data_IF_533586720008
#
_entry.id   IF_533586720008
#
_cell.length_a   1.000
_cell.length_b   1.000
_cell.length_c   1.000
_cell.angle_alpha   90.00
_cell.angle_beta   90.00
_cell.angle_gamma   90.00
#
_symmetry.space_group_name_H-M   'P 1'
#
loop_
_entity.id
_entity.type
_entity.pdbx_description
1 polymer ?
#
# COMPACT_ATOMS: atom_id res chain seq x y z
N UNK A 1 -14.05 -3.41 7.01
CA UNK A 1 -13.68 -4.44 5.90
C UNK A 1 -11.97 -4.28 5.54
N UNK A 2 -11.93 -3.37 4.80
CA UNK A 2 -9.86 -3.52 4.24
C UNK A 2 -9.19 -3.76 5.29
N UNK A 3 -8.74 -2.85 6.49
CA UNK A 3 -8.37 -3.18 7.63
C UNK A 3 -8.69 -4.67 8.33
N UNK A 4 -9.59 -5.12 8.46
CA UNK A 4 -10.32 -5.67 9.50
C UNK A 4 -9.76 -7.09 8.65
N UNK A 5 -10.15 -7.43 7.50
CA UNK A 5 -9.11 -8.38 6.75
C UNK A 5 -7.85 -8.24 6.60
N UNK A 6 -7.12 -7.17 6.59
CA UNK A 6 -5.28 -7.45 6.71
C UNK A 6 -5.31 -7.79 8.13
N UNK A 7 -5.52 -6.99 9.25
CA UNK A 7 -5.52 -7.87 10.54
C UNK A 7 -5.61 -9.25 10.74
N UNK A 8 -6.52 -10.15 9.73
CA UNK A 8 -7.02 -11.20 10.35
C UNK A 8 -6.49 -12.20 9.26
N UNK A 9 -5.61 -11.69 8.53
CA UNK A 9 -4.76 -12.37 7.27
C UNK A 9 -3.11 -12.21 8.19
N UNK A 10 -2.74 -10.59 8.74
CA UNK A 10 -1.60 -10.69 9.31
C UNK A 10 -1.35 -11.74 10.85
N UNK A 11 -2.66 -11.71 11.24
CA UNK A 11 -2.57 -12.85 12.60
C UNK A 11 -2.90 -14.38 11.67
N UNK A 12 -3.48 -15.10 10.74
CA UNK A 12 -3.69 -15.97 10.33
C UNK A 12 -1.84 -16.61 10.21
N UNK A 13 -1.24 -15.97 8.96
CA UNK A 13 -0.03 -15.80 8.98
C UNK A 13 1.42 -15.56 10.24
N UNK A 14 1.07 -14.95 11.37
CA UNK A 14 1.55 -15.57 12.53
C UNK A 14 1.48 -16.12 13.25
N UNK A 15 0.37 -17.13 13.05
CA UNK A 15 -0.14 -18.56 13.26
C UNK A 15 0.95 -19.68 12.23
N UNK A 16 0.84 -19.55 11.49
CA UNK A 16 1.91 -20.33 10.11
C UNK A 16 3.09 -20.15 10.49
N UNK A 17 3.79 -18.65 10.94
CA UNK A 17 5.38 -18.41 10.93
C UNK A 17 5.89 -19.22 12.54
N UNK A 18 4.35 -19.15 13.40
CA UNK A 18 4.56 -20.02 14.46
C UNK A 18 5.17 -21.62 14.87
N UNK A 19 3.69 -21.82 13.71
CA UNK A 19 3.73 -23.29 13.65
C UNK A 19 5.48 -23.97 12.62
N UNK A 20 6.10 -23.06 11.83
CA UNK A 20 7.13 -23.04 11.13
C UNK A 20 8.21 -23.37 12.06
N UNK A 21 8.49 -22.44 13.16
CA UNK A 21 8.97 -22.97 14.06
C UNK A 21 9.38 -23.94 15.24
N UNK A 22 8.04 -23.79 15.27
CA UNK A 22 7.33 -25.66 15.94
C UNK A 22 8.18 -26.92 15.33
N UNK A 23 7.43 -26.60 14.21
CA UNK A 23 8.16 -27.78 13.16
C UNK A 23 9.60 -27.91 12.75
N UNK A 24 10.33 -27.05 12.43
CA UNK A 24 11.45 -26.56 13.09
C UNK A 24 12.34 -27.28 13.74
N UNK A 25 12.07 -26.69 15.17
CA UNK A 25 11.68 -27.30 16.14
C UNK A 25 12.28 -29.05 16.25
N UNK A 26 11.09 -29.25 16.42
CA UNK A 26 10.83 -31.03 15.92
C UNK A 26 11.24 -31.81 14.97
N UNK A 27 11.87 -31.32 13.85
CA UNK A 27 12.41 -31.84 13.11
C UNK A 27 13.99 -31.96 13.36
N UNK A 28 14.18 -30.66 13.87
CA UNK A 28 15.60 -31.02 14.50
C UNK A 28 15.95 -31.76 15.25
N UNK A 29 14.81 -32.11 15.91
CA UNK A 29 15.17 -33.02 17.57
C UNK A 29 14.99 -34.36 16.73
N UNK A 30 14.24 -34.95 15.72
CA UNK A 30 14.26 -36.13 14.67
C UNK A 30 15.61 -36.22 14.22
N UNK A 31 16.09 -35.21 13.48
CA UNK A 31 17.47 -35.31 13.10
C UNK A 31 18.28 -35.68 14.20
N UNK A 32 18.69 -34.90 15.09
CA UNK A 32 19.12 -35.58 16.11
C UNK A 32 19.11 -37.17 16.44
N UNK A 33 17.71 -37.59 16.60
CA UNK A 33 17.66 -38.89 16.79
C UNK A 33 18.27 -40.02 15.60
N UNK A 34 18.04 -40.09 14.83
CA UNK A 34 18.76 -40.34 13.36
C UNK A 34 20.10 -40.57 13.16
N UNK A 35 20.74 -39.18 13.28
CA UNK A 35 22.10 -39.03 14.17
C UNK A 35 22.54 -40.07 15.19
N UNK A 36 21.93 -40.36 16.06
CA UNK A 36 22.41 -41.38 16.73
C UNK A 36 22.44 -42.85 16.62
N UNK A 37 20.95 -43.01 15.73
CA UNK A 37 20.99 -44.23 15.46
C UNK A 37 22.04 -44.61 14.18
N UNK A 38 22.33 -43.79 13.57
CA UNK A 38 23.37 -43.92 12.54
C UNK A 38 24.74 -44.10 12.90
N UNK A 39 25.57 -43.06 14.26
CA UNK A 39 26.28 -43.53 14.36
C UNK A 39 26.49 -44.45 15.21
N UNK A 40 25.70 -45.20 16.04
CA UNK A 40 25.46 -46.66 16.63
C UNK A 40 25.72 -47.98 15.16
N UNK A 41 25.16 -47.19 13.97
CA UNK A 41 24.96 -48.10 13.27
C UNK A 41 26.79 -48.52 12.70
N UNK A 42 27.37 -46.99 12.12
CA UNK A 42 28.14 -46.85 12.55
C UNK A 42 29.32 -47.60 12.93
N UNK A 43 29.32 -47.47 14.24
CA UNK A 43 30.54 -48.69 14.94
C UNK A 43 29.97 -50.30 14.91
N UNK A 44 28.58 -50.31 14.95
CA UNK A 44 28.46 -51.55 14.87
C UNK A 44 28.67 -52.52 12.96
N UNK A 45 29.16 -51.38 12.07
CA UNK A 45 30.02 -51.86 10.66
C UNK A 45 31.16 -51.74 10.95
N UNK A 46 32.06 -50.64 11.56
CA UNK A 46 33.16 -51.01 12.66
C UNK A 46 33.73 -52.49 13.04
N UNK A 47 33.18 -52.80 13.85
CA UNK A 47 32.89 -53.72 14.76
C UNK A 47 32.87 -55.07 13.84
N UNK A 48 32.04 -54.95 13.06
CA UNK A 48 31.69 -56.35 11.86
C UNK A 48 32.66 -56.11 10.80
N UNK A 49 33.23 -55.30 10.65
CA UNK A 49 34.61 -55.73 9.73
C UNK A 49 35.74 -55.77 10.19
N UNK A 50 35.99 -55.53 11.74
CA UNK A 50 37.57 -55.94 12.25
C UNK A 50 36.38 -57.32 12.78
N UNK A 51 35.62 -57.78 12.89
CA UNK A 51 35.38 -59.80 13.42
C UNK A 51 35.63 -60.34 11.69
N UNK A 52 35.21 -59.69 10.36
CA UNK A 52 35.73 -60.30 8.92
C UNK A 52 37.15 -60.28 8.58
N UNK A 53 38.20 -59.39 9.50
CA UNK A 53 39.68 -59.54 9.23
C UNK A 53 39.91 -60.20 10.46
N UNK A 54 39.00 -60.93 11.56
CA UNK A 54 39.59 -61.89 12.45
C UNK A 54 39.14 -63.45 11.68
N UNK A 55 38.45 -63.13 10.76
CA UNK A 55 37.54 -64.84 10.05
C UNK A 55 38.99 -65.05 8.40
N UNK A 56 39.02 -63.64 8.36
CA UNK A 56 40.30 -63.45 7.04
C UNK A 56 41.21 -64.28 7.45
N UNK A 57 42.41 -63.80 8.83
CA UNK A 57 43.58 -64.41 9.54
C UNK A 57 43.29 -65.69 9.65
N UNK A 58 42.25 -66.17 10.14
CA UNK A 58 41.94 -67.44 10.66
C UNK A 58 42.02 -68.24 9.87
N UNK A 59 41.07 -68.09 8.49
CA UNK A 59 41.30 -68.78 7.19
C UNK A 59 42.56 -68.72 6.77
N UNK A 60 43.46 -67.97 6.62
CA UNK A 60 45.10 -67.99 6.08
C UNK A 60 45.52 -68.96 6.84
N UNK A 61 45.26 -68.99 7.91
CA UNK A 61 45.99 -69.93 8.72
C UNK A 61 45.61 -70.86 9.14
N UNK A 62 44.78 -71.51 8.18
CA UNK A 62 43.87 -72.98 7.75
C UNK A 62 44.55 -72.95 6.88
N UNK A 63 44.65 -72.48 5.88
CA UNK A 63 45.33 -72.67 4.78
C UNK A 63 47.01 -73.05 4.77
N UNK A 64 47.60 -72.54 5.72
CA UNK A 64 48.90 -72.81 6.16
C UNK A 64 49.04 -73.89 6.91
N UNK A 65 48.36 -74.41 7.67
CA UNK A 65 48.06 -75.37 8.39
C UNK A 65 47.89 -76.89 7.64
N UNK A 66 46.93 -76.85 6.35
CA UNK A 66 46.76 -77.84 5.09
C UNK A 66 47.83 -77.58 4.16
N UNK A 67 48.50 -77.10 3.91
CA UNK A 67 49.59 -76.52 3.11
C UNK A 67 50.26 -77.70 4.25
N UNK A 68 50.71 -77.80 5.48
CA UNK A 68 51.66 -79.03 6.26
C UNK A 68 51.16 -80.04 5.76
N UNK A 69 49.52 -80.36 6.37
CA UNK A 69 49.48 -81.88 5.97
C UNK A 69 49.82 -82.04 4.71
N UNK A 70 49.53 -81.70 3.64
CA UNK A 70 49.98 -81.97 2.38
C UNK A 70 51.11 -82.61 2.16
N UNK A 71 51.69 -81.81 2.34
CA UNK A 71 53.41 -81.73 2.84
C UNK A 71 54.10 -83.25 3.58
N UNK A 72 53.05 -83.08 4.96
CA UNK A 72 53.51 -84.43 5.72
C UNK A 72 52.54 -85.50 4.57
N UNK A 73 51.41 -85.42 3.72
CA UNK A 73 51.49 -86.73 3.54
C UNK A 73 51.99 -87.17 1.85
N UNK A 74 52.61 -86.56 1.65
CA UNK A 74 53.61 -86.63 0.40
C UNK A 74 54.65 -87.20 1.14
N UNK A 75 55.53 -86.64 1.85
CA UNK A 75 56.63 -87.33 2.90
C UNK A 75 56.41 -88.49 3.25
N UNK A 76 55.04 -89.17 3.75
CA UNK A 76 54.41 -90.32 4.09
C UNK A 76 54.41 -91.21 2.73
N UNK A 77 54.37 -90.51 1.43
CA UNK A 77 54.02 -91.31 0.41
C UNK A 77 54.90 -91.49 0.01
N UNK A 78 56.57 -90.81 -0.15
CA UNK A 78 57.45 -90.88 -0.29
C UNK A 78 58.29 -92.27 0.46
N UNK A 79 58.14 -92.05 1.77
CA UNK A 79 58.19 -93.25 2.86
C UNK A 79 58.06 -94.57 2.79
N UNK A 80 56.60 -94.34 2.38
CA UNK A 80 56.00 -95.89 2.24
C UNK A 80 56.30 -96.84 0.69
N UNK A 81 56.91 -95.63 -0.31
CA UNK A 81 57.17 -96.29 -1.79
C UNK A 81 58.63 -97.09 -1.09
N UNK A 82 59.36 -96.38 -0.73
CA UNK A 82 60.61 -96.73 -0.35
C UNK A 82 60.64 -97.78 0.58
N UNK A 83 59.71 -97.81 1.37
CA UNK A 83 59.54 -99.12 2.49
C UNK A 83 58.98 -100.48 1.37
N UNK A 84 58.03 -99.83 0.62
CA UNK A 84 57.65 -101.06 -0.82
C UNK A 84 59.06 -101.72 -1.67
N UNK A 85 59.53 -100.73 -1.66
CA UNK A 85 61.13 -101.29 -2.54
C UNK A 85 62.11 -101.78 -1.86
N UNK A 86 62.42 -101.78 -0.72
CA UNK A 86 63.08 -102.79 0.49
C UNK A 86 62.32 -103.81 1.14
N UNK A 87 60.80 -103.79 0.83
CA UNK A 87 60.23 -105.01 1.11
C UNK A 87 60.03 -106.36 -0.42
N UNK A 88 60.14 -105.45 -1.52
CA UNK A 88 60.90 -106.61 -2.64
C UNK A 88 62.10 -107.10 -2.69
N UNK A 89 62.84 -106.01 -2.23
CA UNK A 89 64.47 -106.10 -2.31
C UNK A 89 64.58 -107.55 -0.90
N UNK A 90 63.73 -107.34 -0.10
CA UNK A 90 63.59 -108.79 1.27
C UNK A 90 63.42 -109.94 0.51
N UNK A 91 62.72 -110.32 -1.13
CA UNK A 91 61.94 -110.98 -1.44
C UNK A 91 60.55 -111.69 -0.27
N UNK A 92 60.87 -112.96 -0.42
CA UNK A 92 59.74 -113.72 0.13
C UNK A 92 59.34 -113.04 1.86
N UNK A 93 60.54 -112.88 2.40
CA UNK A 93 60.52 -112.62 3.67
C UNK A 93 59.89 -110.74 4.21
N UNK A 94 59.83 -110.25 3.27
CA UNK A 94 59.57 -109.10 2.69
C UNK A 94 58.13 -108.92 2.70
N UNK A 95 57.26 -110.13 1.99
CA UNK A 95 55.82 -109.88 1.69
C UNK A 95 54.87 -108.87 2.78
N UNK A 96 54.78 -109.22 4.00
CA UNK A 96 54.52 -108.56 5.25
C UNK A 96 54.62 -107.31 5.17
N UNK A 97 56.06 -106.59 5.32
CA UNK A 97 56.13 -105.49 5.07
C UNK A 97 55.59 -105.07 3.98
N UNK A 98 55.56 -105.82 2.75
CA UNK A 98 54.64 -105.16 1.35
C UNK A 98 53.79 -104.46 1.62
N UNK A 99 52.53 -105.15 2.04
CA UNK A 99 51.03 -105.01 2.51
C UNK A 99 50.87 -103.84 2.92
N UNK A 100 51.74 -103.45 4.11
CA UNK A 100 51.73 -102.29 4.90
C UNK A 100 52.05 -101.13 4.48
N UNK A 101 53.37 -101.32 3.20
CA UNK A 101 54.00 -100.19 2.80
C UNK A 101 52.54 -99.80 2.11
N UNK A 102 51.98 -100.64 1.14
CA UNK A 102 50.92 -100.49 0.44
C UNK A 102 49.81 -99.70 0.68
N UNK A 103 49.71 -100.06 2.04
CA UNK A 103 48.29 -99.52 2.47
C UNK A 103 48.45 -98.29 3.50
N UNK A 104 49.62 -97.78 3.81
CA UNK A 104 50.80 -96.48 4.06
C UNK A 104 50.25 -95.93 3.09
N UNK A 105 51.09 -96.57 1.86
CA UNK A 105 50.45 -95.33 0.81
C UNK A 105 49.38 -94.90 0.26
N UNK A 106 48.36 -96.04 0.25
CA UNK A 106 46.98 -95.67 -0.02
C UNK A 106 46.25 -94.64 1.11
N UNK A 107 46.80 -94.82 2.13
CA UNK A 107 46.54 -93.65 2.91
C UNK A 107 47.03 -92.22 3.32
N UNK A 108 48.26 -92.12 2.84
CA UNK A 108 48.91 -91.21 2.51
C UNK A 108 47.83 -90.38 1.25
N UNK A 109 47.58 -91.16 0.14
CA UNK A 109 46.97 -90.31 -1.00
C UNK A 109 45.73 -90.24 -1.07
N UNK A 110 45.10 -90.87 0.04
CA UNK A 110 43.78 -90.83 0.49
C UNK A 110 44.04 -89.13 1.58
N UNK A 111 45.24 -88.74 2.45
CA UNK A 111 45.65 -87.59 3.07
C UNK A 111 45.67 -86.57 2.20
N UNK A 112 46.74 -86.61 0.67
CA UNK A 112 46.73 -85.82 0.25
C UNK A 112 45.87 -85.17 -0.41
N UNK A 113 44.39 -86.26 -0.98
CA UNK A 113 43.02 -85.55 -1.83
C UNK A 113 42.51 -84.64 -0.59
N UNK A 114 42.07 -85.50 0.57
CA UNK A 114 41.61 -84.77 1.17
C UNK A 114 42.16 -82.96 1.82
N UNK A 115 43.54 -82.91 1.79
CA UNK A 115 43.89 -81.82 2.23
C UNK A 115 43.85 -81.04 1.03
N UNK A 116 44.03 -81.52 -0.15
CA UNK A 116 43.45 -80.21 -1.56
C UNK A 116 41.98 -80.26 -1.12
N UNK A 117 40.78 -81.03 -1.26
CA UNK A 117 39.39 -80.35 -1.03
C UNK A 117 39.02 -79.62 -0.02
N UNK A 118 39.96 -80.11 1.37
CA UNK A 118 40.08 -78.60 2.59
C UNK A 118 40.60 -77.58 1.94
N UNK A 119 41.91 -77.44 1.26
CA UNK A 119 42.28 -75.82 0.55
C UNK A 119 41.08 -75.44 -0.22
N UNK A 120 40.69 -76.40 -0.96
CA UNK A 120 39.77 -75.10 -2.11
C UNK A 120 38.67 -74.89 -1.51
N UNK A 121 37.83 -75.44 -0.72
CA UNK A 121 36.96 -74.83 0.38
C UNK A 121 37.42 -73.87 1.26
N UNK A 122 39.04 -73.92 1.75
CA UNK A 122 39.33 -72.69 2.69
C UNK A 122 39.15 -71.18 1.44
N UNK A 123 39.77 -71.60 0.50
CA UNK A 123 39.85 -70.30 -0.49
C UNK A 123 38.75 -70.06 -1.16
N UNK A 124 37.41 -70.54 -1.24
CA UNK A 124 36.27 -69.85 -1.33
C UNK A 124 35.70 -69.73 -0.24
N UNK A 125 35.83 -69.57 1.03
CA UNK A 125 35.63 -68.95 2.32
C UNK A 125 36.16 -67.71 1.97
N UNK A 126 37.55 -68.01 1.64
CA UNK A 126 38.17 -66.35 1.84
C UNK A 126 38.03 -65.88 0.94
N UNK A 127 37.35 -65.50 -0.13
CA UNK A 127 36.82 -64.98 -0.94
C UNK A 127 35.14 -64.50 -1.09
N UNK A 128 34.88 -65.41 -0.52
CA UNK A 128 33.40 -65.15 0.34
C UNK A 128 33.97 -63.96 1.21
N UNK A 129 34.32 -64.28 2.13
CA UNK A 129 34.64 -63.38 3.69
C UNK A 129 35.47 -62.10 2.58
N UNK A 130 35.76 -61.67 1.64
CA UNK A 130 36.54 -60.60 1.22
C UNK A 130 35.77 -59.38 0.79
N UNK A 131 34.52 -60.47 0.14
CA UNK A 131 33.02 -60.51 -1.08
C UNK A 131 32.61 -59.14 0.06
N UNK A 132 32.05 -60.25 1.41
CA UNK A 132 31.55 -59.64 2.53
C UNK A 132 32.45 -58.52 2.96
N UNK A 133 33.64 -58.48 3.14
CA UNK A 133 34.17 -57.50 3.41
C UNK A 133 34.14 -55.67 3.24
N UNK A 134 34.09 -56.05 1.79
CA UNK A 134 33.69 -55.10 0.51
C UNK A 134 32.67 -54.30 0.93
N UNK A 135 31.18 -55.37 1.23
CA UNK A 135 29.87 -55.00 1.03
C UNK A 135 29.56 -54.30 1.95
N UNK A 136 30.30 -54.55 3.97
CA UNK A 136 30.26 -54.01 4.96
C UNK A 136 30.76 -52.61 4.62
N UNK A 137 31.96 -52.41 4.53
CA UNK A 137 32.93 -51.39 4.41
C UNK A 137 32.23 -50.01 2.92
N UNK A 138 31.31 -50.56 2.02
CA UNK A 138 30.29 -49.92 1.27
C UNK A 138 29.31 -48.68 2.32
N UNK A 139 28.44 -50.40 2.82
CA UNK A 139 27.96 -49.88 3.99
C UNK A 139 27.59 -49.04 4.90
N UNK A 140 28.90 -48.71 5.32
CA UNK A 140 29.61 -47.75 6.27
C UNK A 140 29.60 -46.59 5.47
N UNK A 141 30.04 -46.56 4.44
CA UNK A 141 30.28 -45.26 3.44
C UNK A 141 29.05 -44.54 3.52
N UNK A 142 27.96 -45.58 3.11
CA UNK A 142 26.62 -44.98 2.69
C UNK A 142 25.80 -44.36 4.53
N UNK A 143 26.27 -45.00 5.56
CA UNK A 143 26.19 -44.53 6.89
C UNK A 143 26.94 -43.03 7.11
N UNK A 144 28.26 -42.69 6.54
CA UNK A 144 28.38 -41.46 6.65
C UNK A 144 27.72 -40.73 5.80
N UNK A 145 27.66 -40.86 4.42
CA UNK A 145 26.47 -39.91 3.70
C UNK A 145 24.97 -39.79 4.63
N UNK A 146 24.49 -40.53 5.20
CA UNK A 146 23.39 -40.40 5.95
C UNK A 146 23.70 -39.54 7.40
N UNK A 147 24.86 -39.62 7.64
CA UNK A 147 25.13 -38.49 8.85
C UNK A 147 25.06 -36.96 8.19
N UNK A 148 25.87 -37.06 7.53
CA UNK A 148 26.23 -35.76 6.72
C UNK A 148 24.77 -35.03 5.85
N UNK A 149 24.07 -36.13 5.41
CA UNK A 149 22.61 -35.46 5.35
C UNK A 149 22.04 -35.03 5.79
N UNK A 150 22.02 -35.53 7.75
CA UNK A 150 21.02 -35.40 8.63
C UNK A 150 22.15 -34.03 9.39
N UNK A 151 22.99 -33.68 9.06
CA UNK A 151 23.68 -32.72 9.64
C UNK A 151 23.37 -31.25 9.13
N UNK A 152 22.97 -31.60 7.34
CA UNK A 152 22.47 -30.29 6.68
C UNK A 152 20.59 -30.09 7.13
N UNK A 153 19.82 -31.29 7.40
CA UNK A 153 18.74 -30.96 7.39
C UNK A 153 18.27 -30.06 8.68
N UNK A 154 19.41 -30.55 10.12
CA UNK A 154 19.35 -29.62 11.45
C UNK A 154 19.76 -28.16 11.11
N UNK A 155 21.35 -28.22 10.72
CA UNK A 155 21.31 -26.87 9.88
C UNK A 155 20.61 -25.85 8.59
N UNK A 156 19.64 -26.60 8.08
CA UNK A 156 18.24 -25.79 7.62
C UNK A 156 17.32 -25.58 8.72
N UNK A 157 17.02 -26.00 9.42
CA UNK A 157 16.20 -26.29 10.53
C UNK A 157 16.40 -25.39 11.96
N UNK A 158 17.83 -25.28 11.88
CA UNK A 158 18.14 -23.81 12.49
C UNK A 158 17.92 -22.44 12.25
N UNK A 159 18.15 -22.78 10.90
CA UNK A 159 17.91 -21.27 9.55
C UNK A 159 16.22 -21.41 9.45
N UNK A 160 15.20 -21.89 9.22
CA UNK A 160 14.11 -21.98 9.15
C UNK A 160 13.84 -21.60 10.72
N UNK A 161 14.51 -21.45 11.95
CA UNK A 161 13.83 -21.53 13.12
C UNK A 161 14.00 -19.90 13.21
N UNK A 162 15.14 -19.52 13.07
CA UNK A 162 15.24 -18.09 12.96
C UNK A 162 15.16 -16.95 12.21
N UNK A 163 14.97 -17.54 11.01
CA UNK A 163 13.71 -16.75 9.82
C UNK A 163 12.22 -17.09 10.37
N UNK A 164 12.10 -17.60 11.11
CA UNK A 164 10.71 -17.71 11.78
C UNK A 164 10.48 -16.63 12.31
N UNK A 165 11.19 -16.66 13.74
CA UNK A 165 11.70 -15.61 14.67
C UNK A 165 11.51 -13.94 13.84
N UNK A 166 12.45 -13.83 13.27
CA UNK A 166 12.63 -12.37 12.46
C UNK A 166 10.68 -12.16 12.16
N UNK A 167 10.76 -13.41 11.10
CA UNK A 167 9.43 -12.69 10.27
C UNK A 167 8.39 -12.53 11.17
N UNK A 168 8.07 -13.37 12.56
CA UNK A 168 7.23 -13.59 13.80
C UNK A 168 7.36 -11.49 14.10
N UNK A 169 8.84 -11.47 14.72
CA UNK A 169 9.11 -9.91 14.92
C UNK A 169 8.52 -8.66 14.16
N UNK A 170 8.66 -9.39 12.62
CA UNK A 170 8.16 -8.13 11.61
C UNK A 170 6.86 -8.27 11.52
N UNK A 171 5.65 -9.26 12.05
CA UNK A 171 4.23 -9.44 12.01
C UNK A 171 4.16 -8.37 13.30
N UNK A 172 5.13 -8.65 14.39
CA UNK A 172 4.32 -7.54 15.42
C UNK A 172 4.08 -6.27 14.99
N UNK A 173 5.53 -6.08 14.21
CA UNK A 173 5.29 -4.31 13.75
C UNK A 173 4.32 -4.19 13.05
N UNK A 174 4.18 -4.88 11.99
CA UNK A 174 3.11 -4.75 10.71
C UNK A 174 1.53 -4.76 11.84
N UNK A 175 1.46 -5.33 12.82
CA UNK A 175 0.27 -5.13 13.29
C UNK A 175 0.25 -3.80 13.89
N UNK A 176 1.02 -3.62 14.85
CA UNK A 176 1.34 -2.25 15.23
C UNK A 176 1.09 -1.25 14.52
N UNK A 177 1.18 -1.62 13.25
CA UNK A 177 1.24 -0.37 12.11
C UNK A 177 -0.20 -0.47 11.46
N UNK A 178 -0.88 -1.62 11.37
CA UNK A 178 -2.43 -1.60 11.19
C UNK A 178 -3.24 -0.80 12.28
N UNK A 179 -3.02 -1.24 13.95
CA UNK A 179 -3.42 -0.54 14.77
C UNK A 179 -3.53 1.07 14.59
N UNK A 180 -2.19 1.42 14.30
CA UNK A 180 -2.27 2.89 13.93
C UNK A 180 -2.73 3.45 12.86
N UNK A 181 -2.68 2.47 11.40
CA UNK A 181 -4.49 2.92 10.53
C UNK A 181 -5.39 3.11 11.27
N UNK A 182 -5.94 1.83 11.65
CA UNK A 182 -7.15 1.87 12.21
C UNK A 182 -7.41 3.11 13.12
N UNK A 183 -6.54 3.33 13.96
CA UNK A 183 -6.91 4.60 14.74
C UNK A 183 -6.72 6.50 14.13
N UNK A 184 -6.26 5.97 12.92
CA UNK A 184 -6.13 7.54 11.78
C UNK A 184 -7.53 7.21 11.28
N UNK A 185 -7.95 6.36 10.83
CA UNK A 185 -9.11 5.99 10.08
C UNK A 185 -11.05 6.66 10.90
N UNK A 186 -10.23 6.15 12.22
CA UNK A 186 -11.53 6.86 13.03
C UNK A 186 -11.10 7.80 13.01
N UNK A 187 -10.35 8.45 13.56
CA UNK A 187 -9.77 10.04 13.79
C UNK A 187 -10.44 10.82 12.36
N UNK A 188 -10.15 10.45 11.14
CA UNK A 188 -10.57 11.09 9.69
C UNK A 188 -12.35 10.81 10.04
N UNK A 189 -12.82 10.12 10.28
CA UNK A 189 -14.60 9.48 10.21
C UNK A 189 -14.56 10.90 11.20
N UNK A 190 -14.49 10.83 12.41
CA UNK A 190 -14.99 12.03 13.62
C UNK A 190 -14.36 13.35 13.00
N UNK A 191 -13.43 13.39 12.21
CA UNK A 191 -12.93 15.02 11.74
C UNK A 191 -14.27 14.99 10.18
N UNK A 192 -14.42 14.42 9.83
CA UNK A 192 -15.20 14.41 8.29
C UNK A 192 -16.58 14.96 9.10
N UNK A 193 -17.26 14.19 10.12
CA UNK A 193 -18.49 14.82 10.88
C UNK A 193 -18.12 15.59 11.45
N UNK A 194 -17.16 16.24 12.58
CA UNK A 194 -16.61 17.78 12.96
C UNK A 194 -17.11 18.35 11.43
N UNK A 195 -16.03 19.05 10.12
CA UNK A 195 -16.34 19.28 9.43
C UNK A 195 -17.59 19.73 8.78
N UNK A 196 -18.74 18.25 8.47
CA UNK A 196 -20.01 18.71 8.13
C UNK A 196 -20.74 19.40 9.11
N UNK A 197 -20.50 18.82 10.36
CA UNK A 197 -21.41 20.40 11.16
C UNK A 197 -20.64 21.35 11.40
N UNK A 198 -19.66 21.87 11.36
CA UNK A 198 -19.16 22.92 11.06
C UNK A 198 -19.42 23.61 9.49
N UNK A 199 -19.79 22.96 8.81
CA UNK A 199 -20.21 23.84 7.17
C UNK A 199 -22.09 23.81 7.56
N UNK A 200 -22.66 22.82 7.98
CA UNK A 200 -24.13 23.32 8.10
C UNK A 200 -24.48 24.36 8.93
N UNK A 201 -23.54 24.85 10.31
CA UNK A 201 -23.31 25.82 11.16
C UNK A 201 -22.69 27.60 10.59
N UNK A 202 -22.11 27.11 9.26
CA UNK A 202 -21.55 27.92 8.21
C UNK A 202 -22.47 28.19 7.41
N UNK A 203 -23.42 27.47 6.78
CA UNK A 203 -24.71 27.47 6.06
C UNK A 203 -25.57 28.64 6.47
N UNK A 204 -25.93 27.86 7.90
CA UNK A 204 -26.55 28.43 8.51
C UNK A 204 -26.83 29.80 8.86
N UNK A 205 -25.47 30.12 9.45
CA UNK A 205 -25.08 31.82 9.55
C UNK A 205 -25.25 32.16 8.32
N UNK A 206 -24.63 32.19 7.21
CA UNK A 206 -24.69 32.95 6.00
C UNK A 206 -26.26 32.87 5.62
N UNK A 207 -26.96 32.23 5.75
CA UNK A 207 -28.40 32.17 5.47
C UNK A 207 -29.06 33.46 6.72
N UNK A 208 -28.54 33.34 7.61
CA UNK A 208 -28.98 34.60 8.73
C UNK A 208 -28.61 35.62 8.34
N UNK A 209 -27.74 35.77 7.69
CA UNK A 209 -26.79 37.04 7.28
C UNK A 209 -27.64 37.67 6.29
N UNK A 210 -27.76 36.69 5.42
CA UNK A 210 -28.21 37.48 4.08
C UNK A 210 -30.02 37.77 4.22
N UNK A 211 -30.17 37.03 5.34
CA UNK A 211 -31.96 37.48 6.07
C UNK A 211 -31.99 38.83 6.25
N UNK A 212 -30.93 38.88 6.93
CA UNK A 212 -30.83 40.69 8.31
C UNK A 212 -30.12 41.36 6.57
N UNK A 213 -29.44 41.13 5.94
CA UNK A 213 -29.42 41.88 4.89
C UNK A 213 -30.36 42.90 3.94
N UNK A 214 -31.87 41.73 3.63
CA UNK A 214 -32.22 41.52 2.94
C UNK A 214 -34.02 42.32 3.78
N UNK A 215 -33.63 42.44 5.07
CA UNK A 215 -34.38 43.25 6.13
C UNK A 215 -34.02 45.04 6.04
N UNK A 216 -32.94 45.34 5.33
CA UNK A 216 -32.34 46.82 5.39
C UNK A 216 -33.19 47.46 4.11
N UNK A 217 -34.01 48.35 4.50
CA UNK A 217 -34.50 49.51 3.60
C UNK A 217 -33.49 50.49 3.62
N UNK A 218 -33.16 50.44 2.15
CA UNK A 218 -32.47 51.81 2.21
C UNK A 218 -32.94 53.08 2.30
N UNK A 219 -32.55 54.24 2.80
CA UNK A 219 -33.34 55.36 3.01
C UNK A 219 -33.29 56.33 1.39
N UNK A 220 -31.54 55.72 1.23
CA UNK A 220 -31.92 56.79 -0.15
C UNK A 220 -31.67 56.18 -1.59
N UNK A 221 -31.90 56.48 -2.84
CA UNK A 221 -31.93 55.63 -4.10
C UNK A 221 -30.46 55.54 -4.15
N UNK A 222 -29.93 54.52 -4.99
CA UNK A 222 -29.10 54.21 -5.78
C UNK A 222 -28.60 54.67 -7.18
N UNK A 223 -27.86 55.08 -7.82
CA UNK A 223 -27.14 55.68 -8.89
C UNK A 223 -27.95 54.72 -10.36
N UNK A 224 -28.27 53.38 -9.92
CA UNK A 224 -28.79 52.21 -10.76
C UNK A 224 -30.37 52.90 -11.11
N UNK A 225 -31.04 52.73 -9.63
CA UNK A 225 -32.19 52.68 -9.63
C UNK A 225 -33.23 53.93 -10.08
N UNK A 226 -31.98 55.59 -9.64
CA UNK A 226 -32.53 56.71 -10.59
C UNK A 226 -32.20 56.39 -12.07
N UNK A 227 -31.08 56.21 -13.02
CA UNK A 227 -31.12 55.81 -14.09
C UNK A 227 -32.57 55.00 -14.33
N UNK A 228 -32.63 53.95 -14.16
CA UNK A 228 -34.07 53.33 -14.77
C UNK A 228 -35.51 54.27 -14.50
N UNK A 229 -35.53 54.90 -13.49
CA UNK A 229 -36.69 56.00 -13.30
C UNK A 229 -36.51 56.95 -14.85
N UNK A 230 -35.30 57.23 -14.70
CA UNK A 230 -35.05 58.06 -16.15
C UNK A 230 -35.60 56.99 -17.46
N UNK A 231 -35.41 56.46 -17.39
CA UNK A 231 -35.56 55.00 -18.71
C UNK A 231 -37.07 55.20 -18.68
N UNK A 232 -37.77 54.82 -17.72
CA UNK A 232 -39.17 54.52 -17.01
C UNK A 232 -39.96 55.87 -17.69
N UNK A 233 -39.21 57.21 -17.54
CA UNK A 233 -39.86 58.41 -17.76
C UNK A 233 -39.58 58.45 -19.52
N UNK A 234 -38.45 58.12 -19.77
CA UNK A 234 -38.69 57.99 -21.14
C UNK A 234 -39.10 57.37 -22.22
N UNK A 235 -39.35 56.13 -22.07
CA UNK A 235 -40.46 55.17 -22.34
C UNK A 235 -42.32 55.42 -21.95
N UNK A 236 -41.93 56.55 -21.46
CA UNK A 236 -43.46 56.97 -20.62
C UNK A 236 -43.96 58.06 -21.68
N UNK A 237 -42.91 58.86 -22.34
CA UNK A 237 -43.26 59.47 -23.81
C UNK A 237 -43.80 58.87 -24.74
N UNK A 238 -43.58 57.55 -25.10
CA UNK A 238 -44.00 57.15 -26.31
C UNK A 238 -45.48 56.80 -26.39
N UNK A 239 -45.52 56.57 -24.84
CA UNK A 239 -46.96 55.94 -24.85
C UNK A 239 -48.74 57.22 -24.54
N UNK A 240 -47.73 58.37 -24.17
CA UNK A 240 -48.42 59.65 -23.83
C UNK A 240 -47.94 60.78 -24.94
N UNK A 241 -49.47 61.02 -25.08
CA UNK A 241 -49.20 62.47 -25.82
C UNK A 241 -48.28 63.63 -25.25
N UNK A 242 -47.68 64.51 -26.14
CA UNK A 242 -46.22 66.01 -26.33
C UNK A 242 -47.06 66.82 -25.15
N UNK A 243 -48.08 67.13 -25.03
CA UNK A 243 -48.75 68.14 -24.10
C UNK A 243 -49.08 67.11 -22.75
N UNK A 244 -49.76 66.18 -22.75
CA UNK A 244 -50.06 65.12 -21.13
C UNK A 244 -48.61 64.54 -20.66
N UNK A 245 -47.56 64.60 -21.50
CA UNK A 245 -46.42 63.87 -21.14
C UNK A 245 -45.81 64.39 -19.64
N UNK A 246 -45.97 65.98 -19.38
CA UNK A 246 -45.17 66.92 -18.12
C UNK A 246 -46.05 66.47 -17.01
N UNK A 247 -47.13 66.54 -17.37
CA UNK A 247 -48.30 65.96 -16.09
C UNK A 247 -48.27 64.63 -15.54
N UNK A 248 -47.90 63.77 -17.18
CA UNK A 248 -48.10 61.90 -16.47
C UNK A 248 -46.55 62.05 -15.32
N UNK A 249 -45.42 62.67 -15.99
CA UNK A 249 -44.39 62.95 -14.79
C UNK A 249 -44.31 63.32 -13.82
N UNK A 250 -45.47 64.14 -13.39
CA UNK A 250 -45.73 64.95 -12.06
C UNK A 250 -46.99 64.28 -11.10
N UNK A 251 -47.48 63.30 -12.34
CA UNK A 251 -49.07 62.61 -11.10
C UNK A 251 -47.89 61.44 -10.14
N UNK A 252 -47.94 61.67 -8.82
CA UNK A 252 -47.84 60.81 -7.99
C UNK A 252 -47.79 59.61 -7.99
N UNK A 253 -49.17 59.10 -8.56
CA UNK A 253 -49.61 57.54 -8.90
C UNK A 253 -49.04 56.89 -10.10
N UNK A 254 -48.03 57.89 -11.19
CA UNK A 254 -47.37 56.62 -12.14
C UNK A 254 -45.88 56.89 -11.52
N UNK A 255 -45.27 56.87 -9.98
CA UNK A 255 -44.15 56.26 -9.45
C UNK A 255 -43.47 56.79 -10.10
N UNK A 256 -42.77 57.94 -10.32
CA UNK A 256 -42.12 58.60 -10.31
C UNK A 256 -41.28 59.65 -9.83
N UNK A 257 -41.62 59.48 -8.29
CA UNK A 257 -40.59 59.74 -6.80
C UNK A 257 -40.89 58.60 -6.06
N UNK A 258 -39.53 58.22 -5.63
CA UNK A 258 -39.07 56.77 -4.09
C UNK A 258 -38.41 57.37 -3.73
N UNK A 259 -38.23 57.85 -2.67
CA UNK A 259 -37.53 58.49 -1.40
C UNK A 259 -36.72 59.43 -1.87
N UNK A 260 -35.72 60.00 -2.18
CA UNK A 260 -35.20 61.04 -2.58
C UNK A 260 -34.98 60.99 -3.80
N UNK A 261 -35.16 60.26 -5.07
CA UNK A 261 -35.35 60.20 -6.53
C UNK A 261 -36.53 60.83 -6.73
N UNK A 262 -36.98 61.10 -7.52
CA UNK A 262 -37.83 62.41 -8.63
C UNK A 262 -37.39 62.41 -9.47
N UNK A 263 -38.04 61.96 -10.65
CA UNK A 263 -38.00 62.64 -11.89
C UNK A 263 -38.54 64.46 -12.20
N UNK A 264 -37.74 64.85 -12.82
CA UNK A 264 -37.90 66.64 -13.22
C UNK A 264 -37.84 66.55 -14.65
N UNK A 265 -38.75 67.60 -15.43
CA UNK A 265 -37.85 67.79 -16.54
C UNK A 265 -38.35 69.42 -16.72
N UNK A 266 -37.20 69.72 -17.63
CA UNK A 266 -36.98 71.37 -17.66
C UNK A 266 -37.00 71.41 -18.77
N UNK A 267 -37.13 73.17 -19.39
CA UNK A 267 -37.67 73.22 -20.87
C UNK A 267 -36.11 74.30 -21.14
N UNK A 268 -35.63 74.54 -22.10
CA UNK A 268 -34.19 74.89 -22.70
C UNK A 268 -34.51 76.39 -22.15
N UNK A 269 -35.28 77.21 -21.22
CA UNK A 269 -35.06 78.29 -20.72
C UNK A 269 -34.69 78.20 -19.26
N UNK A 270 -34.72 76.77 -18.40
CA UNK A 270 -34.87 76.22 -17.29
C UNK A 270 -36.19 76.26 -16.49
N UNK A 271 -37.30 76.35 -17.22
CA UNK A 271 -38.42 75.75 -16.40
C UNK A 271 -38.91 74.84 -16.02
N UNK A 272 -39.38 74.38 -14.79
CA UNK A 272 -40.13 72.96 -14.70
C UNK A 272 -41.26 72.65 -14.92
N UNK A 273 -41.59 71.86 -16.33
CA UNK A 273 -42.48 71.43 -16.98
C UNK A 273 -43.01 69.89 -16.58
N UNK A 274 -42.04 69.33 -15.55
CA UNK A 274 -42.44 68.43 -14.35
C UNK A 274 -41.65 68.38 -13.74
N UNK A 275 -42.30 67.90 -12.39
CA UNK A 275 -41.65 67.51 -11.08
C UNK A 275 -42.13 66.51 -10.45
N UNK A 276 -41.69 65.08 -10.18
CA UNK A 276 -42.29 64.31 -9.48
C UNK A 276 -42.44 63.95 -7.96
N UNK A 277 -41.57 64.92 -7.62
CA UNK A 277 -41.43 64.82 -5.91
C UNK A 277 -42.44 66.13 -5.56
N UNK A 278 -42.73 67.38 -6.21
CA UNK A 278 -43.46 68.48 -5.58
C UNK A 278 -43.96 68.85 -6.59
N UNK A 279 -45.24 68.28 -7.25
CA UNK A 279 -45.95 69.26 -8.37
C UNK A 279 -46.51 70.63 -8.39
N UNK A 280 -45.85 71.01 -6.91
CA UNK A 280 -46.13 73.09 -7.10
C UNK A 280 -44.51 73.69 -7.29
N UNK A 281 -43.66 72.84 -7.50
CA UNK A 281 -42.56 73.03 -8.17
C UNK A 281 -42.20 73.59 -9.54
N UNK A 282 -43.72 73.05 -10.35
CA UNK A 282 -43.36 73.16 -12.13
C UNK A 282 -44.28 74.69 -12.21
N UNK A 283 -43.42 74.92 -13.50
CA UNK A 283 -43.37 76.43 -13.25
C UNK A 283 -42.08 77.39 -13.05
N UNK A 284 -41.82 77.04 -11.92
CA UNK A 284 -41.03 77.10 -11.24
C UNK A 284 -39.21 77.33 -12.22
N UNK A 285 -38.44 77.93 -11.87
CA UNK A 285 -36.96 77.97 -12.69
C UNK A 285 -36.33 77.63 -11.65
N UNK A 286 -35.43 76.87 -12.34
CA UNK A 286 -33.99 76.05 -11.73
C UNK A 286 -33.07 76.86 -11.40
N UNK A 287 -33.12 77.94 -11.93
CA UNK A 287 -32.11 79.52 -11.33
C UNK A 287 -32.66 79.69 -10.20
N UNK A 288 -33.80 79.31 -9.67
CA UNK A 288 -34.30 79.88 -8.61
C UNK A 288 -34.25 79.32 -7.28
N UNK A 289 -33.66 78.22 -7.41
CA UNK A 289 -33.29 77.36 -6.21
C UNK A 289 -32.09 77.83 -5.06
N UNK A 290 -32.68 78.01 -3.97
CA UNK A 290 -31.47 78.48 -3.02
C UNK A 290 -30.26 77.40 -2.95
N UNK A 291 -29.14 78.16 -2.81
CA UNK A 291 -27.79 77.84 -2.75
C UNK A 291 -27.19 76.96 -3.87
N UNK A 292 -28.29 76.71 -5.05
CA UNK A 292 -27.45 76.12 -6.20
C UNK A 292 -27.02 77.52 -7.47
N UNK A 293 -26.37 77.50 -7.76
CA UNK A 293 -25.74 77.93 -9.12
C UNK A 293 -26.85 77.43 -10.12
N UNK A 294 -27.99 77.72 -10.41
CA UNK A 294 -28.96 77.05 -11.56
C UNK A 294 -28.57 77.91 -12.90
N UNK A 295 -27.97 78.90 -13.01
CA UNK A 295 -27.49 78.93 -14.57
C UNK A 295 -25.94 78.02 -15.12
N UNK A 296 -24.99 77.71 -13.87
CA UNK A 296 -24.21 76.67 -14.16
C UNK A 296 -24.69 75.35 -14.28
N UNK A 297 -25.61 74.83 -13.36
CA UNK A 297 -26.19 73.51 -13.15
C UNK A 297 -27.25 73.70 -14.71
N UNK A 298 -27.79 75.09 -15.12
CA UNK A 298 -29.05 74.59 -16.40
C UNK A 298 -27.86 73.88 -17.90
N UNK A 299 -26.66 74.82 -17.77
CA UNK A 299 -25.88 74.95 -19.02
C UNK A 299 -25.33 73.61 -18.62
N UNK A 300 -24.68 72.92 -17.46
CA UNK A 300 -24.33 71.38 -17.30
C UNK A 300 -25.54 70.17 -17.92
N UNK A 301 -26.49 70.89 -17.24
CA UNK A 301 -27.57 69.80 -17.90
C UNK A 301 -28.14 70.08 -19.44
N UNK A 302 -28.23 70.78 -19.80
CA UNK A 302 -28.28 70.93 -21.57
C UNK A 302 -26.77 70.63 -22.21
N UNK A 303 -26.18 71.04 -21.85
CA UNK A 303 -24.63 70.46 -22.37
C UNK A 303 -24.41 68.78 -22.45
N UNK A 304 -25.19 67.95 -21.32
CA UNK A 304 -24.72 66.81 -20.63
C UNK A 304 -26.08 66.15 -21.91
N UNK A 305 -27.27 66.84 -21.96
CA UNK A 305 -27.67 65.86 -22.34
C UNK A 305 -28.24 66.23 -23.90
N UNK A 306 -27.79 66.71 -24.26
CA UNK A 306 -27.62 67.28 -25.73
C UNK A 306 -26.78 66.47 -26.58
N UNK A 307 -25.38 65.48 -25.61
CA UNK A 307 -24.74 65.30 -26.32
C UNK A 307 -25.08 63.40 -26.29
N UNK A 308 -25.11 62.93 -24.91
CA UNK A 308 -25.62 62.23 -24.97
C UNK A 308 -26.68 61.86 -23.40
N UNK A 309 -27.48 60.62 -23.02
CA UNK A 309 -27.40 60.44 -21.77
C UNK A 309 -26.52 60.44 -20.88
N UNK A 310 -26.30 61.10 -19.63
CA UNK A 310 -25.38 61.11 -18.85
C UNK A 310 -25.58 61.98 -17.28
N UNK A 311 -24.67 61.88 -16.28
CA UNK A 311 -24.65 62.69 -14.92
C UNK A 311 -24.42 63.65 -15.16
N UNK A 312 -25.01 64.52 -14.52
CA UNK A 312 -24.57 65.87 -14.32
C UNK A 312 -24.41 65.89 -12.67
N UNK A 313 -23.32 66.81 -11.37
CA UNK A 313 -23.30 67.12 -10.75
C UNK A 313 -23.15 68.57 -10.33
N UNK A 314 -24.09 69.09 -9.02
CA UNK A 314 -24.22 70.21 -8.84
C UNK A 314 -24.03 70.24 -7.21
N UNK A 315 -23.99 71.51 -6.19
CA UNK A 315 -24.22 71.50 -4.89
C UNK A 315 -25.42 72.26 -5.00
N UNK A 316 -26.03 71.49 -3.91
CA UNK A 316 -27.45 71.98 -3.24
C UNK A 316 -27.36 71.96 -1.76
N UNK A 317 -27.99 73.25 -0.88
CA UNK A 317 -28.02 73.29 0.08
C UNK A 317 -29.73 72.25 0.36
N UNK A 318 -29.47 71.35 1.35
CA UNK A 318 -30.16 70.15 1.57
C UNK A 318 -31.35 70.91 2.34
N UNK A 319 -32.82 71.11 1.99
CA UNK A 319 -33.26 71.40 2.37
C UNK A 319 -33.90 70.92 3.81
N UNK A 320 -33.49 69.71 4.37
CA UNK A 320 -33.86 69.02 5.29
C UNK A 320 -32.58 69.81 6.60
N UNK A 321 -31.59 69.69 6.24
CA UNK A 321 -30.02 69.45 6.97
C UNK A 321 -29.63 71.12 6.87
N UNK A 322 -29.99 72.14 6.00
CA UNK A 322 -29.09 72.93 5.93
C UNK A 322 -28.17 72.88 5.07
N UNK A 323 -26.95 71.74 5.34
CA UNK A 323 -26.07 71.65 4.56
C UNK A 323 -25.99 71.54 3.17
N UNK A 324 -24.79 72.13 2.07
CA UNK A 324 -24.00 72.35 1.04
C UNK A 324 -23.96 70.32 0.57
N UNK A 325 -24.39 69.84 0.06
CA UNK A 325 -24.47 68.65 -0.64
C UNK A 325 -24.43 68.59 -1.77
N UNK A 326 -23.23 67.66 -2.67
CA UNK A 326 -23.19 67.54 -4.10
C UNK A 326 -24.49 66.57 -4.25
N UNK A 327 -25.16 66.93 -5.10
CA UNK A 327 -26.22 66.34 -5.66
C UNK A 327 -25.91 66.02 -7.21
N UNK A 328 -26.09 64.36 -7.80
CA UNK A 328 -26.15 63.91 -9.11
C UNK A 328 -27.49 63.79 -10.00
N UNK A 329 -27.89 64.14 -11.14
CA UNK A 329 -28.64 63.91 -12.02
C UNK A 329 -28.60 63.02 -12.95
N UNK A 330 -28.84 62.31 -13.30
CA UNK A 330 -28.85 61.62 -14.35
C UNK A 330 -29.77 61.91 -15.47
N UNK A 331 -29.37 62.62 -16.86
CA UNK A 331 -29.96 63.25 -17.25
C UNK A 331 -30.48 63.20 -19.00
N UNK A 332 -31.13 63.45 -19.61
CA UNK A 332 -31.67 62.76 -20.97
C UNK A 332 -32.37 63.82 -21.41
N UNK A 333 -32.19 63.86 -23.02
CA UNK A 333 -33.07 64.91 -23.82
C UNK A 333 -34.45 64.10 -24.35
N UNK A 334 -35.58 64.99 -24.04
CA UNK A 334 -36.84 63.80 -24.43
C UNK A 334 -37.33 64.95 -25.43
N UNK A 335 -37.25 65.35 -26.58
CA UNK A 335 -37.98 66.27 -27.34
C UNK A 335 -37.41 67.69 -26.87
N UNK A 336 -38.44 68.17 -26.44
CA UNK A 336 -37.49 69.95 -26.00
C UNK A 336 -37.40 70.27 -24.80
N UNK A 337 -37.13 68.61 -23.81
CA UNK A 337 -37.44 68.67 -22.41
C UNK A 337 -35.91 68.10 -22.26
N UNK A 338 -35.24 68.42 -21.37
CA UNK A 338 -34.13 67.69 -20.30
C UNK A 338 -34.85 66.73 -18.93
N UNK A 339 -35.10 66.01 -19.30
CA UNK A 339 -35.57 64.74 -18.21
C UNK A 339 -34.31 64.10 -17.55
N UNK A 340 -34.60 64.08 -15.77
CA UNK A 340 -33.73 63.74 -15.44
C UNK A 340 -34.47 63.36 -13.91
N UNK A 341 -33.75 62.54 -13.02
CA UNK A 341 -33.61 61.93 -11.70
C UNK A 341 -32.72 62.39 -11.05
N UNK A 342 -32.34 62.62 -9.85
CA UNK A 342 -31.88 62.89 -8.80
C UNK A 342 -31.13 61.77 -7.65
N UNK A 343 -29.96 61.80 -7.62
CA UNK A 343 -29.66 61.40 -6.29
C UNK A 343 -28.79 61.95 -5.50
N UNK A 344 -28.94 61.96 -3.93
CA UNK A 344 -27.91 62.52 -3.49
C UNK A 344 -26.92 61.67 -3.37
N UNK A 345 -25.41 62.63 -4.31
CA UNK A 345 -24.05 61.81 -3.55
C UNK A 345 -23.92 61.53 -2.40
N UNK A 346 -23.80 59.85 -1.52
CA UNK A 346 -23.79 59.71 -0.49
C UNK A 346 -22.14 59.83 -0.85
N UNK A 347 -21.74 60.32 0.33
CA UNK A 347 -20.21 60.03 0.86
C UNK A 347 -19.87 58.52 0.53
N UNK A 348 -19.12 58.14 -0.47
CA UNK A 348 -19.09 56.77 -0.16
C UNK A 348 -17.24 57.21 -0.06
N UNK A 349 -17.29 57.96 0.97
CA UNK A 349 -15.87 58.08 1.07
C UNK A 349 -14.96 56.81 2.27
N UNK A 350 -14.25 56.25 2.13
CA UNK A 350 -13.35 55.23 3.26
C UNK A 350 -14.30 54.12 3.73
N UNK A 351 -14.10 52.87 2.79
CA UNK A 351 -13.35 52.04 3.78
C UNK A 351 -12.66 50.90 2.32
N UNK A 352 -11.66 51.21 2.15
CA UNK A 352 -10.89 50.43 1.20
C UNK A 352 -9.91 49.78 2.31
#
# INVERSE_FOLDING_TARGET
ANLEQTAASVQELSGTVQQNAQTASDSDRQAARVRDVADAGAQAMGEAVGSVELIQKSAQQMSDIIGVIDSLAFQTNILALNAAVEAARAGEQGRGFAVVASEVRSLAQRSAASAKEIRQLIETSIRQVESSARQIRAVGGNIEQIVGGVRSVASNMSLISTASAEQSNGLGEITSAIRQLDEITQRNAQMVERAVQQANLLEHRAAHLAQAVASFQLQQGTAEEAMEMVHRAVQRRSGTGRDAYPQALTDPGNGFHDRDMYVFALDHAGVYRAFGGKPEKVGSRVQDIPGVDGEALLQSIIAQAEVEPGWVEYDIVNPLTGKVQTKMSYVTRVDDLYVGCGIYKTAVLASA
#
